data_IF_055592905467
#
_entry.id   IF_055592905467
#
_cell.length_a   1.000
_cell.length_b   1.000
_cell.length_c   1.000
_cell.angle_alpha   90.00
_cell.angle_beta   90.00
_cell.angle_gamma   90.00
#
_symmetry.space_group_name_H-M   'P 1'
#
loop_
_entity.id
_entity.type
_entity.pdbx_description
1 polymer ?
#
# COMPACT_ATOMS: atom_id res chain seq x y z
N UNK A 1 -23.69 20.44 13.49
CA UNK A 1 -22.90 21.07 12.62
C UNK A 1 -23.23 20.81 10.78
N UNK A 2 -24.09 21.46 10.08
CA UNK A 2 -23.87 21.36 8.69
C UNK A 2 -22.33 21.12 7.91
N UNK A 3 -22.04 21.12 6.67
CA UNK A 3 -21.41 21.05 5.80
C UNK A 3 -20.65 22.50 5.62
N UNK A 4 -22.06 23.28 5.05
CA UNK A 4 -21.97 24.66 4.87
C UNK A 4 -21.62 25.62 5.53
N UNK A 5 -21.40 25.36 7.13
CA UNK A 5 -21.45 25.87 7.86
C UNK A 5 -19.70 25.82 8.88
N UNK A 6 -19.77 24.49 8.50
CA UNK A 6 -17.81 24.35 8.33
C UNK A 6 -17.18 24.83 7.39
N UNK A 7 -17.72 25.53 6.26
CA UNK A 7 -16.53 25.60 4.96
C UNK A 7 -17.14 27.13 5.64
N UNK A 8 -18.38 27.61 6.01
CA UNK A 8 -17.84 29.12 6.41
C UNK A 8 -17.44 29.60 7.51
N UNK A 9 -16.64 28.12 8.40
CA UNK A 9 -15.87 28.68 9.31
C UNK A 9 -14.46 28.72 8.60
N UNK A 10 -14.36 27.74 8.04
CA UNK A 10 -13.25 27.22 7.94
C UNK A 10 -12.26 28.60 6.77
N UNK A 11 -13.70 29.27 5.71
CA UNK A 11 -13.62 30.42 4.87
C UNK A 11 -12.80 31.63 5.94
N UNK A 12 -13.92 31.67 7.00
CA UNK A 12 -13.74 32.61 7.73
C UNK A 12 -12.27 32.67 8.77
N UNK A 13 -11.90 31.11 9.02
CA UNK A 13 -9.99 31.39 9.57
C UNK A 13 -9.02 31.91 8.45
N UNK A 14 -9.36 30.91 6.79
CA UNK A 14 -8.48 31.69 6.47
C UNK A 14 -8.28 33.19 6.13
N UNK A 15 -9.30 34.02 5.72
CA UNK A 15 -10.02 35.32 5.67
C UNK A 15 -8.68 35.59 6.92
N UNK A 16 -8.91 35.35 8.52
CA UNK A 16 -8.59 35.96 9.03
C UNK A 16 -6.49 35.59 9.25
N UNK A 17 -6.26 33.98 8.73
CA UNK A 17 -4.75 34.16 8.22
C UNK A 17 -4.14 35.14 7.20
N UNK A 18 -4.72 35.06 6.19
CA UNK A 18 -4.60 35.94 5.28
C UNK A 18 -4.56 37.49 5.81
N UNK A 19 -5.16 38.16 7.20
CA UNK A 19 -4.85 39.02 7.72
C UNK A 19 -3.63 39.40 8.44
N UNK A 20 -3.49 38.32 9.35
CA UNK A 20 -2.28 38.25 9.60
C UNK A 20 -0.82 37.55 9.14
N UNK A 21 -0.76 38.07 7.76
CA UNK A 21 0.02 37.54 6.91
C UNK A 21 0.88 36.38 6.97
N UNK A 22 0.32 35.42 7.20
CA UNK A 22 0.09 34.24 6.97
C UNK A 22 -0.81 32.96 5.81
N UNK A 23 -0.73 33.72 4.68
CA UNK A 23 -1.43 33.65 3.62
C UNK A 23 -1.13 32.05 3.16
N UNK A 24 -2.21 31.22 3.24
CA UNK A 24 -2.41 30.22 2.25
C UNK A 24 -2.67 30.00 1.13
N UNK A 25 -1.82 29.51 0.30
CA UNK A 25 -2.34 29.32 -1.17
C UNK A 25 -3.44 28.63 -1.26
N UNK A 26 -4.24 28.91 -2.61
CA UNK A 26 -5.49 28.41 -2.84
C UNK A 26 -5.49 26.92 -2.85
N UNK A 27 -4.38 25.91 -3.52
CA UNK A 27 -4.27 24.90 -3.30
C UNK A 27 -4.36 23.93 -1.58
N UNK A 28 -3.33 24.77 -0.90
CA UNK A 28 -3.76 24.72 0.42
C UNK A 28 -5.05 24.44 1.53
N UNK A 29 -5.83 25.54 1.14
CA UNK A 29 -7.17 26.11 1.55
C UNK A 29 -7.82 24.80 1.06
N UNK A 30 -7.47 24.30 -0.16
CA UNK A 30 -8.24 23.00 -0.71
C UNK A 30 -8.15 21.95 0.26
N UNK A 31 -6.96 21.75 0.39
CA UNK A 31 -6.34 20.46 1.18
C UNK A 31 -7.19 20.57 2.39
N UNK A 32 -6.76 21.66 2.69
CA UNK A 32 -7.37 21.80 4.28
C UNK A 32 -9.10 21.69 4.51
N UNK A 33 -9.82 22.16 3.71
CA UNK A 33 -11.22 22.45 3.40
C UNK A 33 -11.33 20.75 3.13
N UNK A 34 -10.86 19.87 2.26
CA UNK A 34 -10.91 18.54 2.09
C UNK A 34 -10.83 17.57 3.41
N UNK A 35 -9.75 17.86 3.95
CA UNK A 35 -9.45 17.08 5.18
C UNK A 35 -10.77 17.06 6.41
N UNK A 36 -11.25 18.25 6.80
CA UNK A 36 -11.89 18.54 7.44
C UNK A 36 -13.56 18.66 7.37
N UNK A 37 -13.58 18.23 5.74
CA UNK A 37 -14.79 17.99 5.80
C UNK A 37 -15.18 16.79 6.02
N UNK A 38 -14.17 15.71 5.27
CA UNK A 38 -14.34 14.40 5.01
C UNK A 38 -13.91 14.02 7.14
N UNK A 39 -13.72 14.61 7.71
CA UNK A 39 -13.12 14.20 9.02
C UNK A 39 -14.41 14.35 10.16
N UNK A 40 -15.48 15.45 9.70
CA UNK A 40 -16.17 16.01 10.40
C UNK A 40 -17.66 14.93 9.94
N UNK A 41 -17.82 15.08 8.28
CA UNK A 41 -19.10 14.57 8.25
C UNK A 41 -18.41 12.97 8.08
N UNK A 42 -17.57 12.43 8.38
CA UNK A 42 -17.14 10.77 9.06
C UNK A 42 -17.94 10.79 10.45
N UNK A 43 -17.62 11.97 11.29
CA UNK A 43 -18.37 11.59 12.50
C UNK A 43 -19.72 12.44 12.31
N UNK A 44 -19.87 12.82 11.74
CA UNK A 44 -21.64 13.72 12.14
C UNK A 44 -22.50 12.94 11.32
N UNK A 45 -22.28 12.19 10.22
CA UNK A 45 -23.41 10.94 9.67
C UNK A 45 -23.31 9.66 10.46
N UNK A 46 -22.86 9.81 11.46
CA UNK A 46 -23.05 8.04 12.27
C UNK A 46 -22.76 7.12 11.46
N UNK A 47 -21.86 7.58 10.42
CA UNK A 47 -21.28 5.86 9.82
C UNK A 47 -20.59 5.16 10.66
N UNK A 48 -20.73 3.98 11.08
CA UNK A 48 -20.09 3.56 12.78
C UNK A 48 -18.47 3.67 11.49
N UNK A 49 -17.16 3.29 12.62
CA UNK A 49 -16.10 2.95 12.09
C UNK A 49 -16.35 1.54 11.84
N UNK A 50 -15.86 1.16 10.31
CA UNK A 50 -16.38 0.20 9.13
C UNK A 50 -15.90 -0.97 10.06
N UNK A 51 -16.87 -1.48 10.63
CA UNK A 51 -17.09 -2.85 11.34
C UNK A 51 -17.47 -3.82 9.87
N UNK A 52 -16.20 -4.21 9.68
CA UNK A 52 -16.36 -5.56 8.46
C UNK A 52 -17.58 -5.53 7.50
N UNK A 53 -17.62 -4.28 6.74
CA UNK A 53 -18.96 -4.23 5.90
C UNK A 53 -18.35 -4.70 4.11
N UNK A 54 -18.53 -6.02 3.90
CA UNK A 54 -18.19 -6.57 2.73
C UNK A 54 -18.85 -5.53 1.53
N UNK A 55 -17.51 -4.71 0.88
CA UNK A 55 -17.97 -3.58 0.24
C UNK A 55 -16.54 -3.74 -0.92
N UNK A 56 -15.97 -4.38 -1.18
CA UNK A 56 -15.06 -3.91 -2.16
C UNK A 56 -13.60 -3.94 -1.29
N UNK A 57 -13.01 -4.46 -0.97
CA UNK A 57 -11.69 -4.84 -0.50
C UNK A 57 -10.68 -4.84 -1.20
N UNK A 58 -10.58 -3.95 -2.75
CA UNK A 58 -9.77 -4.40 -3.70
C UNK A 58 -7.97 -3.28 -2.41
N UNK A 59 -7.40 -3.64 -2.54
CA UNK A 59 -5.78 -3.39 -1.79
C UNK A 59 -5.76 -1.96 -2.31
N UNK A 60 -5.91 -0.81 -2.12
CA UNK A 60 -5.25 0.40 -2.65
C UNK A 60 -3.78 0.28 -3.45
N UNK A 61 -3.47 -0.29 -2.60
CA UNK A 61 -1.97 -0.61 -3.35
C UNK A 61 -2.00 -1.57 -4.42
N UNK A 62 -2.85 -2.52 -4.49
CA UNK A 62 -2.71 -2.55 -6.36
C UNK A 62 -3.39 -2.11 -7.32
N UNK A 63 -3.61 -0.42 -7.39
CA UNK A 63 -4.15 0.46 -8.11
C UNK A 63 -2.52 0.92 -8.69
N UNK A 64 -1.50 0.39 -7.64
CA UNK A 64 -0.07 0.84 -7.93
C UNK A 64 0.52 -0.20 -9.16
N UNK A 65 1.69 0.08 -9.94
CA UNK A 65 2.21 -0.59 -10.58
C UNK A 65 2.97 -1.58 -9.56
N UNK A 66 3.95 -2.58 -9.50
CA UNK A 66 4.78 -3.39 -9.06
C UNK A 66 5.90 -2.75 -8.69
N UNK A 67 6.30 -2.01 -9.53
CA UNK A 67 7.68 -0.65 -9.09
C UNK A 67 6.83 0.11 -7.97
N UNK A 68 6.05 1.13 -8.29
CA UNK A 68 5.50 2.10 -7.65
C UNK A 68 5.31 1.59 -6.11
N UNK A 69 4.14 0.14 -6.43
CA UNK A 69 4.34 -0.70 -5.12
C UNK A 69 5.56 -0.67 -4.07
N UNK A 70 6.60 -1.28 -4.51
CA UNK A 70 7.95 -1.66 -4.39
C UNK A 70 8.66 -0.36 -3.84
N UNK A 71 8.68 0.77 -4.35
CA UNK A 71 8.99 2.10 -3.70
C UNK A 71 8.31 2.81 -2.89
N UNK A 72 6.96 2.81 -2.79
CA UNK A 72 6.48 3.12 -1.80
C UNK A 72 6.24 2.17 -0.06
N UNK A 73 6.39 0.79 -0.22
CA UNK A 73 7.12 0.20 0.86
C UNK A 73 8.35 -0.15 1.12
N UNK A 74 9.53 0.37 0.56
CA UNK A 74 10.59 0.85 0.78
C UNK A 74 10.70 2.12 1.73
N UNK A 75 9.97 3.06 1.53
CA UNK A 75 10.20 4.30 1.75
C UNK A 75 9.49 4.20 3.28
N UNK A 76 7.60 3.42 3.24
CA UNK A 76 7.42 3.39 4.22
C UNK A 76 7.93 2.78 5.56
N UNK A 77 8.91 1.37 5.16
CA UNK A 77 9.78 0.82 6.37
C UNK A 77 10.74 1.67 6.51
N UNK A 78 11.32 2.66 5.67
CA UNK A 78 12.55 3.54 6.19
C UNK A 78 12.08 4.57 7.19
N UNK A 79 10.91 5.07 7.05
CA UNK A 79 10.69 5.72 7.68
C UNK A 79 10.25 4.98 8.88
N UNK A 80 9.47 3.90 9.07
CA UNK A 80 9.09 3.43 10.27
C UNK A 80 10.15 2.90 11.15
N UNK A 81 11.13 2.92 10.02
CA UNK A 81 12.48 2.74 11.18
C UNK A 81 13.01 3.58 11.69
N UNK A 82 12.95 4.76 11.22
CA UNK A 82 12.83 6.38 12.08
C UNK A 82 12.09 6.70 12.99
N UNK A 83 11.02 6.28 13.15
CA UNK A 83 9.44 6.61 13.97
C UNK A 83 9.18 7.28 13.48
N UNK A 84 8.55 7.66 12.07
CA UNK A 84 8.34 8.74 11.86
C UNK A 84 6.80 8.49 10.46
N UNK A 85 5.82 9.48 11.31
CA UNK A 85 4.64 8.74 10.53
C UNK A 85 4.65 9.30 8.71
N UNK A 86 5.00 8.58 7.94
CA UNK A 86 5.24 8.27 6.63
C UNK A 86 4.40 9.49 5.77
N UNK A 87 3.18 9.03 6.19
CA UNK A 87 2.06 9.96 5.44
C UNK A 87 1.88 11.83 5.60
N UNK A 88 2.66 11.28 7.12
CA UNK A 88 2.41 12.54 7.83
C UNK A 88 4.28 13.51 6.97
N UNK A 89 4.96 12.99 6.37
CA UNK A 89 6.16 13.48 5.85
C UNK A 89 5.59 14.12 4.66
N UNK A 90 5.25 13.18 3.81
CA UNK A 90 4.30 13.57 2.39
C UNK A 90 3.51 14.48 2.55
N UNK A 91 2.55 14.76 2.95
CA UNK A 91 1.32 15.39 3.24
C UNK A 91 2.22 16.89 3.81
N UNK A 92 3.35 17.22 4.29
CA UNK A 92 4.46 18.21 4.77
C UNK A 92 4.69 18.44 3.58
N UNK A 93 5.65 17.45 2.60
CA UNK A 93 6.04 17.81 1.67
C UNK A 93 4.80 18.29 0.25
N UNK A 94 4.14 17.97 0.52
CA UNK A 94 2.89 18.44 -0.32
C UNK A 94 2.43 20.02 -0.11
N UNK A 95 2.42 19.85 0.94
CA UNK A 95 2.07 21.57 1.66
C UNK A 95 2.95 22.90 1.60
N UNK A 96 4.48 22.52 1.29
CA UNK A 96 5.65 23.12 1.32
C UNK A 96 5.89 23.53 -0.53
N UNK A 97 5.20 22.17 -0.59
CA UNK A 97 5.11 22.80 -2.54
C UNK A 97 6.58 21.75 -2.77
N UNK A 98 7.06 21.18 -1.78
CA UNK A 98 8.34 20.56 -2.13
C UNK A 98 8.46 18.97 -2.88
N UNK A 99 9.44 18.89 -3.14
CA UNK A 99 9.23 17.52 -4.40
C UNK A 99 8.80 16.06 -3.27
N UNK A 100 8.41 15.24 -3.46
CA UNK A 100 8.67 14.01 -2.44
C UNK A 100 9.41 12.91 -3.26
N UNK A 101 10.43 13.48 -3.90
CA UNK A 101 10.86 12.52 -4.55
C UNK A 101 10.55 11.54 -5.48
N UNK A 102 10.76 10.11 -4.97
CA UNK A 102 10.53 8.62 -5.80
C UNK A 102 8.88 8.61 -5.37
N UNK A 103 8.46 9.42 -4.39
CA UNK A 103 6.50 9.17 -4.23
C UNK A 103 6.13 10.47 -4.96
N UNK A 104 6.66 11.52 -5.39
CA UNK A 104 5.67 12.13 -6.45
C UNK A 104 4.62 11.53 -7.08
N UNK A 105 4.77 10.51 -7.77
CA UNK A 105 3.72 10.02 -8.20
C UNK A 105 2.25 9.97 -7.66
N UNK A 106 2.13 9.82 -6.01
CA UNK A 106 1.48 9.82 -5.01
C UNK A 106 0.89 10.91 -5.59
N UNK A 107 1.33 11.98 -5.16
CA UNK A 107 0.91 13.55 -5.51
C UNK A 107 -0.21 13.40 -6.79
N UNK A 108 0.79 13.45 -7.75
CA UNK A 108 0.79 13.66 -9.16
C UNK A 108 -0.81 13.02 -9.98
N UNK A 109 -0.76 11.76 -9.73
CA UNK A 109 -1.83 10.87 -9.87
C UNK A 109 -3.16 9.64 -9.37
N UNK A 110 -2.68 9.95 -8.15
CA UNK A 110 -3.68 9.58 -7.43
C UNK A 110 -4.27 10.44 -6.16
N UNK A 111 -3.27 11.29 -5.21
CA UNK A 111 -3.67 12.44 -4.99
C UNK A 111 -4.18 11.79 -3.44
N UNK A 112 -4.91 12.91 -2.60
CA UNK A 112 -4.83 13.17 -1.42
C UNK A 112 -5.71 11.43 -1.26
N UNK A 113 -6.82 11.78 -1.59
CA UNK A 113 -8.34 10.65 -1.63
C UNK A 113 -7.75 9.32 -1.37
N UNK A 114 -6.62 8.98 -2.35
CA UNK A 114 -6.09 7.48 -2.39
C UNK A 114 -5.37 7.61 -0.92
N UNK A 115 -4.33 8.50 -0.71
CA UNK A 115 -3.32 8.02 0.29
C UNK A 115 -4.01 7.94 1.93
N UNK A 116 -5.65 8.79 2.10
CA UNK A 116 -6.30 8.16 2.91
C UNK A 116 -6.87 7.21 3.45
N UNK A 117 -6.87 6.25 1.81
CA UNK A 117 -7.62 4.89 1.50
C UNK A 117 -6.47 3.98 2.02
N UNK A 118 -4.93 4.31 2.09
CA UNK A 118 -4.57 3.15 2.76
C UNK A 118 -3.99 3.45 4.11
N UNK A 119 -4.94 2.14 4.49
CA UNK A 119 -4.71 2.09 5.95
C UNK A 119 -3.10 0.81 6.30
N UNK A 120 -2.64 1.08 7.56
CA UNK A 120 -1.64 -0.05 8.12
C UNK A 120 -2.26 -1.33 7.51
N UNK A 121 -2.92 -1.58 7.70
CA UNK A 121 -3.42 -3.38 7.57
C UNK A 121 -3.41 -3.64 6.06
N UNK A 122 -3.38 -2.77 5.15
CA UNK A 122 -3.34 -2.71 3.65
C UNK A 122 -1.59 -3.29 3.51
N UNK A 123 -0.86 -2.07 4.07
CA UNK A 123 0.26 -1.83 4.43
C UNK A 123 0.46 -3.71 5.01
N UNK A 124 0.29 -3.94 5.95
CA UNK A 124 0.76 -4.90 6.47
C UNK A 124 0.37 -6.44 5.71
N UNK A 125 -0.60 -6.65 5.09
CA UNK A 125 -0.58 -7.38 3.56
C UNK A 125 0.65 -7.85 3.00
N UNK A 126 1.37 -6.59 3.01
CA UNK A 126 2.27 -6.59 1.79
C UNK A 126 3.88 -6.85 3.38
N UNK A 127 3.93 -6.01 4.04
CA UNK A 127 5.00 -6.88 5.18
C UNK A 127 4.56 -7.76 5.98
N UNK A 128 3.84 -8.72 6.40
CA UNK A 128 3.47 -10.11 6.92
C UNK A 128 3.97 -11.21 6.04
N UNK A 129 4.33 -10.60 4.99
CA UNK A 129 4.60 -12.18 3.40
C UNK A 129 6.05 -12.44 3.67
N UNK A 130 6.63 -12.03 4.63
CA UNK A 130 8.45 -12.36 4.60
C UNK A 130 8.32 -13.90 4.98
N UNK A 131 8.37 -14.86 4.01
CA UNK A 131 9.03 -15.92 4.62
C UNK A 131 9.59 -16.34 4.99
N UNK A 132 9.94 -17.28 5.88
CA UNK A 132 10.84 -18.57 7.11
C UNK A 132 10.73 -19.53 6.68
N UNK A 133 11.73 -20.11 7.16
CA UNK A 133 11.93 -21.57 7.08
C UNK A 133 10.80 -22.10 7.89
N UNK A 134 10.47 -22.99 7.43
CA UNK A 134 9.22 -23.78 8.34
C UNK A 134 7.73 -23.07 7.72
N UNK A 135 7.42 -22.15 7.23
CA UNK A 135 6.46 -21.85 6.66
C UNK A 135 5.33 -22.74 5.70
N UNK A 136 4.35 -22.75 5.75
CA UNK A 136 3.57 -23.26 4.72
C UNK A 136 2.59 -22.56 3.92
N UNK A 137 3.10 -22.81 2.74
CA UNK A 137 2.71 -21.60 1.61
C UNK A 137 1.90 -22.83 0.26
N UNK A 138 1.32 -21.97 -0.69
CA UNK A 138 0.60 -23.15 -1.61
C UNK A 138 1.32 -21.71 -2.85
N UNK A 139 1.56 -22.81 -3.96
CA UNK A 139 2.31 -21.96 -4.96
C UNK A 139 1.74 -22.47 -6.60
N UNK A 140 1.26 -21.95 -7.27
CA UNK A 140 0.73 -22.11 -8.41
C UNK A 140 1.61 -22.60 -9.59
N UNK A 141 0.86 -23.73 -10.21
CA UNK A 141 1.44 -24.29 -11.45
C UNK A 141 1.98 -23.11 -12.19
N UNK A 142 1.82 -21.56 -12.46
CA UNK A 142 2.57 -20.82 -13.13
C UNK A 142 3.49 -20.59 -13.01
N UNK A 143 4.32 -21.33 -12.29
CA UNK A 143 5.83 -21.31 -11.83
C UNK A 143 6.43 -22.25 -12.76
N UNK A 144 6.50 -23.07 -13.35
CA UNK A 144 6.63 -24.76 -13.93
C UNK A 144 5.49 -24.64 -15.79
N UNK A 145 4.79 -24.03 -15.09
CA UNK A 145 3.30 -24.47 -16.99
C UNK A 145 3.30 -22.98 -17.08
N UNK A 146 2.52 -23.03 -18.09
CA UNK A 146 2.48 -21.99 -18.91
C UNK A 146 0.73 -22.03 -18.73
N UNK A 147 0.40 -21.56 -17.89
CA UNK A 147 -1.31 -21.74 -17.51
C UNK A 147 -1.93 -20.23 -18.07
N UNK A 148 -2.64 -19.82 -18.33
CA UNK A 148 -3.11 -18.85 -19.75
C UNK A 148 -4.81 -18.86 -18.54
N UNK A 149 -5.02 -17.67 -17.79
CA UNK A 149 -6.35 -17.43 -16.79
C UNK A 149 -7.40 -17.49 -17.72
N UNK A 150 -7.58 -17.84 -19.08
CA UNK A 150 -8.33 -17.91 -19.65
C UNK A 150 -8.50 -19.52 -20.86
N UNK A 151 -7.60 -20.21 -20.45
CA UNK A 151 -7.23 -21.39 -21.40
C UNK A 151 -8.10 -22.88 -20.81
N UNK A 152 -8.34 -23.58 -21.26
CA UNK A 152 -8.03 -24.98 -20.79
C UNK A 152 -7.86 -25.45 -19.52
N UNK A 153 -6.10 -24.90 -19.28
CA UNK A 153 -5.79 -25.34 -18.06
C UNK A 153 -6.10 -24.32 -17.23
N UNK A 154 -6.38 -24.17 -16.08
CA UNK A 154 -6.79 -23.56 -14.67
C UNK A 154 -5.39 -23.69 -14.08
N UNK A 155 -5.11 -22.14 -13.10
CA UNK A 155 -4.36 -21.91 -12.54
C UNK A 155 -4.50 -22.84 -10.56
N UNK A 156 -3.54 -24.09 -10.84
CA UNK A 156 -3.73 -24.74 -9.65
C UNK A 156 -2.83 -24.74 -8.14
N UNK A 157 -3.23 -24.86 -7.06
CA UNK A 157 -2.51 -24.36 -6.48
C UNK A 157 -2.14 -25.21 -5.31
N UNK A 158 -0.70 -25.37 -5.11
CA UNK A 158 -0.22 -26.90 -4.73
C UNK A 158 0.40 -26.39 -3.33
N UNK A 159 -0.05 -27.06 -2.27
CA UNK A 159 0.89 -26.93 -0.69
C UNK A 159 2.41 -27.34 -0.79
N UNK A 160 2.69 -26.54 -0.30
CA UNK A 160 4.53 -26.93 0.05
C UNK A 160 4.78 -26.03 1.24
N UNK A 161 5.74 -26.35 1.65
CA UNK A 161 6.90 -25.82 3.09
C UNK A 161 8.03 -24.89 2.60
N UNK A 162 8.37 -23.97 2.73
CA UNK A 162 9.48 -23.13 2.84
C UNK A 162 10.72 -24.16 3.46
N UNK A 163 11.75 -24.32 2.79
CA UNK A 163 12.93 -25.15 3.29
C UNK A 163 13.83 -24.43 3.14
N UNK A 164 14.27 -23.26 2.56
CA UNK A 164 15.39 -21.78 2.29
C UNK A 164 14.60 -20.57 1.85
N UNK A 165 15.33 -19.63 2.43
CA UNK A 165 15.30 -18.35 2.19
C UNK A 165 16.26 -17.44 1.88
N UNK A 166 16.59 -16.95 0.94
CA UNK A 166 18.33 -16.44 0.19
C UNK A 166 18.11 -15.35 -0.48
N UNK A 167 18.85 -13.97 -0.17
CA UNK A 167 18.74 -13.13 -0.39
C UNK A 167 20.08 -13.20 -1.70
N UNK A 168 19.88 -12.68 -2.96
CA UNK A 168 20.59 -12.78 -4.14
C UNK A 168 20.87 -11.10 -4.73
N UNK A 169 21.90 -10.73 -4.79
CA UNK A 169 22.26 -9.17 -5.41
C UNK A 169 22.99 -9.87 -6.56
N UNK A 170 22.11 -8.98 -7.98
CA UNK A 170 22.89 -8.80 -9.08
C UNK A 170 23.13 -7.74 -9.80
N UNK A 171 24.13 -7.28 -9.81
CA UNK A 171 24.30 -5.87 -10.41
C UNK A 171 24.19 -5.18 -9.47
N UNK A 172 22.83 -4.03 -9.62
CA UNK A 172 22.27 -3.06 -8.55
C UNK A 172 20.85 -4.11 -8.23
N UNK A 173 20.61 -4.75 -8.08
CA UNK A 173 18.88 -5.42 -7.72
C UNK A 173 19.54 -6.44 -6.93
N UNK A 174 19.04 -6.75 -5.68
CA UNK A 174 18.58 -7.26 -4.60
C UNK A 174 17.53 -7.99 -4.72
N UNK A 175 17.71 -9.22 -4.69
CA UNK A 175 15.84 -9.97 -4.95
C UNK A 175 15.83 -11.32 -4.03
N UNK A 176 15.15 -12.12 -3.46
CA UNK A 176 14.82 -12.86 -2.33
C UNK A 176 14.94 -14.10 -3.52
N UNK A 177 15.46 -15.33 -3.27
CA UNK A 177 14.83 -16.51 -3.60
C UNK A 177 14.42 -17.12 -2.10
N UNK A 178 13.20 -18.29 -2.68
CA UNK A 178 12.74 -19.20 -1.66
C UNK A 178 13.00 -20.82 -2.31
N UNK A 179 13.42 -21.63 -1.86
CA UNK A 179 13.57 -23.25 -2.00
C UNK A 179 12.20 -23.39 -1.34
N UNK A 180 11.35 -23.69 -1.84
CA UNK A 180 9.78 -24.68 -1.38
C UNK A 180 10.32 -26.29 -1.38
N UNK A 181 9.40 -27.05 -0.73
CA UNK A 181 9.46 -28.37 -0.18
C UNK A 181 7.89 -28.76 -0.47
N UNK A 182 7.73 -29.60 -1.61
CA UNK A 182 6.79 -30.51 -1.84
C UNK A 182 5.93 -31.49 -0.96
N UNK A 183 4.96 -31.84 -0.85
CA UNK A 183 4.97 -33.17 0.12
C UNK A 183 5.25 -34.87 -0.58
N UNK A 184 5.61 -34.53 -1.64
CA UNK A 184 6.15 -35.75 -2.99
C UNK A 184 8.08 -35.84 -2.12
N UNK A 185 8.18 -34.30 -1.39
CA UNK A 185 9.37 -34.36 -1.29
C UNK A 185 10.52 -33.94 -1.86
N UNK A 186 9.72 -33.46 -3.28
CA UNK A 186 10.72 -32.88 -3.96
C UNK A 186 10.85 -30.85 -3.85
N UNK A 187 11.93 -30.56 -4.24
CA UNK A 187 12.40 -29.16 -3.78
C UNK A 187 12.87 -28.39 -5.14
N UNK A 188 11.88 -27.38 -4.72
CA UNK A 188 11.98 -26.35 -6.02
C UNK A 188 12.27 -24.44 -5.70
N UNK A 189 13.44 -24.23 -6.17
CA UNK A 189 13.58 -22.68 -6.38
C UNK A 189 12.76 -22.16 -6.78
N UNK A 190 12.70 -20.79 -6.04
CA UNK A 190 11.45 -19.94 -6.38
C UNK A 190 12.36 -18.50 -6.49
N UNK A 191 12.99 -18.08 -7.56
CA UNK A 191 13.77 -16.99 -7.88
C UNK A 191 12.87 -15.39 -7.46
N UNK A 192 13.39 -14.54 -7.28
CA UNK A 192 12.44 -13.41 -6.85
C UNK A 192 10.69 -13.37 -6.53
N UNK A 193 10.85 -14.36 -4.97
CA UNK A 193 9.60 -14.75 -4.40
C UNK A 193 8.67 -13.66 -4.35
N UNK A 194 9.44 -12.26 -4.22
CA UNK A 194 8.63 -11.05 -3.78
C UNK A 194 8.68 -9.84 -4.90
N UNK A 195 9.35 -10.27 -5.91
CA UNK A 195 9.64 -9.61 -7.14
C UNK A 195 8.46 -10.21 -8.07
N UNK A 196 8.95 -11.07 -9.13
CA UNK A 196 8.09 -11.28 -10.68
C UNK A 196 7.74 -12.78 -10.29
N UNK A 197 7.91 -12.91 -8.91
CA UNK A 197 7.01 -14.12 -8.64
C UNK A 197 5.80 -14.30 -7.50
N UNK A 198 5.46 -12.82 -6.68
CA UNK A 198 4.78 -12.57 -5.88
C UNK A 198 3.20 -13.14 -6.47
N UNK A 199 3.02 -13.14 -7.56
CA UNK A 199 1.26 -13.85 -7.90
C UNK A 199 1.63 -14.94 -7.86
N UNK A 200 2.63 -15.94 -7.73
CA UNK A 200 2.83 -17.05 -8.11
C UNK A 200 2.70 -18.03 -6.89
N UNK A 201 2.28 -17.30 -6.00
CA UNK A 201 2.52 -18.24 -4.09
C UNK A 201 1.60 -17.40 -3.50
N UNK A 202 0.70 -17.91 -2.57
CA UNK A 202 0.16 -17.04 -1.49
C UNK A 202 0.31 -17.89 0.14
N UNK A 203 -0.08 -17.56 1.18
CA UNK A 203 -0.34 -17.93 2.19
C UNK A 203 -1.36 -19.19 1.95
N UNK A 204 -0.79 -20.74 2.79
CA UNK A 204 -1.91 -21.90 2.74
C UNK A 204 -2.93 -21.20 3.85
N UNK A 205 -4.32 -21.36 4.02
CA UNK A 205 -5.48 -20.78 4.31
C UNK A 205 -5.50 -22.02 5.09
N UNK A 206 -4.89 -21.67 6.89
CA UNK A 206 -5.34 -22.62 7.56
C UNK A 206 -6.93 -23.27 8.07
#
# INVERSE_FOLDING_TARGET
>A
MNPSEIDAALQAAFSQCDKMLCSLSEKQKQILLQVVVEELIGVALGIPEPENGDGDRTNPLAELTSEQRRVLLQFVKEQERENRPWKIKLLNDWLNNQDSGEMQFIRDRYGFQWLNRVQPVHLAEYYQLKLKVGDRIEVSNGLWEWVQENGPCSREWFPCTVVGVSETAEGERTYTNCIIRFDNGTEYEIQGIYDWNSFNWRWANN
#
